data_IF_419358672624
#
_entry.id   IF_419358672624
#
_cell.length_a   1.000
_cell.length_b   1.000
_cell.length_c   1.000
_cell.angle_alpha   90.00
_cell.angle_beta   90.00
_cell.angle_gamma   90.00
#
_symmetry.space_group_name_H-M   'P 1'
#
loop_
_entity.id
_entity.type
_entity.pdbx_description
1 polymer ?
#
# COMPACT_ATOMS: atom_id res chain seq x y z
N UNK A 1 -17.81 -23.78 -7.72
CA UNK A 1 -17.08 -24.25 -8.82
C UNK A 1 -15.47 -24.45 -8.52
N UNK A 2 -14.89 -25.49 -9.05
CA UNK A 2 -13.38 -26.29 -9.22
C UNK A 2 -12.46 -24.56 -9.16
N UNK A 3 -11.34 -24.79 -8.37
CA UNK A 3 -10.42 -23.53 -8.29
C UNK A 3 -9.66 -23.75 -9.77
N UNK A 4 -8.95 -22.75 -10.26
CA UNK A 4 -8.13 -22.33 -11.55
C UNK A 4 -6.91 -23.02 -10.64
N UNK A 5 -5.87 -23.31 -12.02
CA UNK A 5 -4.50 -23.65 -11.69
C UNK A 5 -3.78 -22.72 -10.74
N UNK A 6 -3.81 -21.67 -11.60
CA UNK A 6 -3.74 -19.90 -11.01
C UNK A 6 -3.91 -19.65 -9.68
N UNK A 7 -5.49 -19.98 -9.21
CA UNK A 7 -5.95 -19.96 -7.93
C UNK A 7 -5.02 -20.97 -6.69
N UNK A 8 -4.96 -22.41 -7.90
CA UNK A 8 -4.11 -22.63 -6.23
C UNK A 8 -3.02 -23.07 -6.50
N UNK A 9 -2.02 -22.38 -7.08
CA UNK A 9 -0.54 -21.85 -7.12
C UNK A 9 -1.18 -20.51 -6.11
N UNK A 10 -1.60 -19.76 -6.13
CA UNK A 10 -1.69 -18.42 -5.28
C UNK A 10 -2.13 -18.73 -3.63
N UNK A 11 -2.68 -19.45 -3.88
CA UNK A 11 -3.28 -20.10 -2.28
C UNK A 11 -1.73 -20.60 -1.85
N UNK A 12 -1.19 -21.52 -2.50
CA UNK A 12 0.28 -22.11 -1.57
C UNK A 12 1.12 -21.59 -1.79
N UNK A 13 1.71 -20.06 -2.43
CA UNK A 13 2.28 -19.51 -2.34
C UNK A 13 2.23 -18.23 -1.38
N UNK A 14 1.07 -17.71 -0.65
CA UNK A 14 0.05 -17.34 -0.19
C UNK A 14 0.87 -17.83 1.51
N UNK A 15 0.71 -19.32 1.64
CA UNK A 15 0.89 -19.53 2.95
C UNK A 15 2.52 -19.44 3.14
N UNK A 16 3.48 -19.80 2.11
CA UNK A 16 4.72 -19.44 2.23
C UNK A 16 5.09 -18.04 2.97
N UNK A 17 4.20 -16.89 2.01
CA UNK A 17 4.44 -15.53 2.55
C UNK A 17 3.90 -15.24 3.66
N UNK A 18 3.16 -15.54 3.71
CA UNK A 18 2.06 -14.93 5.17
C UNK A 18 3.41 -15.98 6.82
N UNK A 19 3.54 -17.20 6.93
CA UNK A 19 4.67 -17.94 7.65
C UNK A 19 5.39 -16.93 7.59
N UNK A 20 6.22 -16.29 6.58
CA UNK A 20 7.28 -15.52 6.93
C UNK A 20 7.36 -13.93 7.08
N UNK A 21 5.77 -13.39 6.96
CA UNK A 21 5.71 -12.11 7.62
C UNK A 21 5.48 -12.31 8.70
N UNK A 22 4.76 -13.37 9.32
CA UNK A 22 4.51 -13.66 10.73
C UNK A 22 5.68 -13.74 11.55
N UNK A 23 6.98 -14.13 10.91
CA UNK A 23 8.21 -14.13 11.41
C UNK A 23 8.94 -13.30 11.75
N UNK A 24 8.51 -12.53 10.62
CA UNK A 24 8.64 -10.61 10.43
C UNK A 24 8.05 -9.79 11.56
N UNK A 25 7.17 -10.22 12.34
CA UNK A 25 6.21 -9.40 13.34
C UNK A 25 4.98 -9.38 12.69
N UNK A 26 4.83 -9.27 11.57
CA UNK A 26 3.29 -8.56 10.90
C UNK A 26 2.34 -9.89 11.22
N UNK A 27 0.92 -9.12 11.49
CA UNK A 27 -0.29 -10.44 11.63
C UNK A 27 -0.52 -9.96 9.59
N UNK A 28 -0.52 -11.24 10.04
CA UNK A 28 -0.70 -11.54 8.24
C UNK A 28 -2.06 -12.60 7.90
N UNK A 29 -2.75 -12.18 6.91
CA UNK A 29 -4.49 -12.58 6.42
C UNK A 29 -3.84 -12.74 4.94
N UNK A 30 -4.49 -14.02 4.56
CA UNK A 30 -5.34 -14.58 3.27
C UNK A 30 -6.61 -14.31 2.55
N UNK A 31 -6.69 -13.35 1.84
CA UNK A 31 -8.42 -13.27 1.52
C UNK A 31 -8.15 -13.71 0.18
N UNK A 32 -9.25 -14.33 0.16
CA UNK A 32 -9.61 -15.10 -1.20
C UNK A 32 -9.96 -14.41 -2.51
N UNK A 33 -10.72 -13.31 -2.22
CA UNK A 33 -11.31 -12.05 -3.32
C UNK A 33 -11.35 -10.94 -2.42
N UNK A 34 -11.51 -9.88 -3.34
CA UNK A 34 -11.94 -8.68 -2.97
C UNK A 34 -12.90 -8.21 -2.08
N UNK A 35 -14.12 -8.76 -1.66
CA UNK A 35 -14.98 -9.01 -0.76
C UNK A 35 -14.27 -9.54 0.54
N UNK A 36 -13.63 -10.75 0.77
CA UNK A 36 -13.13 -10.95 1.93
C UNK A 36 -11.65 -10.34 2.39
N UNK A 37 -11.46 -9.53 1.39
CA UNK A 37 -10.19 -8.63 2.01
C UNK A 37 -10.98 -7.41 2.40
N UNK A 38 -12.16 -6.63 2.28
CA UNK A 38 -12.68 -5.67 2.58
C UNK A 38 -13.08 -6.02 3.84
N UNK A 39 -13.97 -7.22 4.18
CA UNK A 39 -14.39 -7.76 5.01
C UNK A 39 -13.48 -7.74 6.27
N UNK A 40 -12.34 -8.60 5.95
CA UNK A 40 -10.86 -8.63 6.86
C UNK A 40 -10.52 -7.08 7.09
N UNK A 41 -10.66 -5.98 6.61
CA UNK A 41 -10.17 -4.50 6.38
C UNK A 41 -11.04 -4.02 7.29
N UNK A 42 -12.32 -4.35 7.31
CA UNK A 42 -13.13 -3.62 7.94
C UNK A 42 -13.25 -4.15 9.67
N UNK A 43 -12.61 -5.34 9.85
CA UNK A 43 -13.26 -6.74 11.25
C UNK A 43 -11.68 -5.66 11.82
N UNK A 44 -10.56 -4.81 11.16
CA UNK A 44 -9.27 -4.77 12.10
C UNK A 44 -9.12 -3.20 12.59
N UNK A 45 -10.62 -2.47 11.96
CA UNK A 45 -10.75 -1.02 11.92
C UNK A 45 -11.59 -0.76 13.21
N UNK A 46 -11.44 -0.45 14.13
CA UNK A 46 -12.47 0.11 15.68
C UNK A 46 -13.05 1.09 14.64
N UNK A 47 -14.91 1.29 15.33
CA UNK A 47 -15.23 2.16 14.59
C UNK A 47 -14.85 3.81 15.21
N UNK A 48 -14.54 3.68 16.60
CA UNK A 48 -14.00 4.84 17.10
C UNK A 48 -12.61 5.30 16.46
N UNK A 49 -11.90 4.84 15.93
CA UNK A 49 -10.51 4.72 14.89
C UNK A 49 -10.73 6.25 14.38
N UNK A 50 -10.02 7.10 14.36
CA UNK A 50 -9.79 7.90 12.67
C UNK A 50 -8.62 7.52 11.84
N UNK A 51 -9.31 7.16 10.57
CA UNK A 51 -8.89 6.69 9.71
C UNK A 51 -8.16 7.79 8.16
N UNK A 52 -7.04 7.28 8.28
CA UNK A 52 -6.36 7.69 7.15
C UNK A 52 -5.93 7.26 5.89
N UNK A 53 -5.54 7.57 4.20
CA UNK A 53 -4.92 6.50 3.78
C UNK A 53 -3.97 7.26 2.87
N UNK A 54 -3.30 6.31 2.23
CA UNK A 54 -2.42 6.40 1.28
C UNK A 54 -3.19 6.71 -0.23
N UNK A 55 -2.24 7.06 -1.27
CA UNK A 55 -2.79 6.63 -2.68
C UNK A 55 -2.89 5.55 -3.24
N UNK A 56 -3.71 4.98 -3.26
CA UNK A 56 -3.67 3.10 -3.46
C UNK A 56 -5.19 2.95 -4.32
N UNK A 57 -4.70 2.62 -5.42
CA UNK A 57 -5.77 1.42 -6.27
C UNK A 57 -6.35 0.39 -5.22
N UNK A 58 -5.30 -0.46 -4.76
CA UNK A 58 -5.88 -1.58 -4.34
C UNK A 58 -7.07 -1.34 -2.97
N UNK A 59 -6.82 -0.26 -2.94
CA UNK A 59 -7.66 -0.08 -1.26
C UNK A 59 -9.09 0.73 -2.16
N UNK A 60 -8.92 1.31 -2.74
CA UNK A 60 -10.24 1.49 -3.79
C UNK A 60 -10.67 0.38 -4.86
N UNK A 61 -10.48 -0.30 -5.07
CA UNK A 61 -10.60 -1.53 -6.04
C UNK A 61 -11.76 -2.61 -5.04
N UNK A 62 -11.42 -2.40 -3.93
CA UNK A 62 -12.00 -3.14 -2.83
C UNK A 62 -13.07 -2.73 -2.73
N UNK A 63 -13.11 -1.36 -2.55
CA UNK A 63 -14.34 -0.68 -2.11
C UNK A 63 -14.22 0.08 -0.54
N UNK A 64 -13.15 -0.33 -0.01
CA UNK A 64 -12.81 0.14 1.51
C UNK A 64 -12.75 1.89 1.39
N UNK A 65 -12.70 2.62 0.31
CA UNK A 65 -12.72 3.82 0.54
C UNK A 65 -14.17 4.39 0.37
N UNK A 66 -15.03 3.63 -0.59
CA UNK A 66 -16.18 4.31 -0.23
C UNK A 66 -17.07 3.88 1.16
N UNK A 67 -16.64 2.59 1.49
CA UNK A 67 -16.81 2.48 3.38
C UNK A 67 -16.30 3.74 3.99
N UNK A 68 -15.21 4.15 3.94
CA UNK A 68 -14.53 5.17 4.98
C UNK A 68 -15.33 6.08 4.40
N UNK A 69 -15.62 6.28 3.56
CA UNK A 69 -16.78 8.24 3.32
C UNK A 69 -18.31 7.45 3.35
N UNK A 70 -18.58 6.56 3.94
CA UNK A 70 -20.13 6.47 3.98
C UNK A 70 -20.77 7.60 5.17
N UNK A 71 -19.88 7.79 6.45
CA UNK A 71 -19.93 8.44 7.41
C UNK A 71 -19.52 8.45 8.79
N UNK A 72 -19.58 6.31 8.72
CA UNK A 72 -19.43 5.61 9.69
C UNK A 72 -18.40 5.70 10.40
N UNK A 73 -17.31 6.16 9.99
CA UNK A 73 -15.74 6.56 10.43
C UNK A 73 -15.68 7.93 10.53
N UNK A 74 -14.69 7.92 11.27
CA UNK A 74 -14.29 9.52 11.50
C UNK A 74 -13.21 9.54 10.51
N UNK A 75 -12.54 9.90 9.84
CA UNK A 75 -11.88 10.14 8.55
C UNK A 75 -11.39 11.30 8.56
N UNK A 76 -9.73 11.34 8.17
CA UNK A 76 -9.06 12.54 7.64
C UNK A 76 -8.61 12.14 6.20
N UNK A 77 -9.61 12.87 5.27
CA UNK A 77 -9.49 12.63 3.42
C UNK A 77 -9.10 13.40 3.01
N UNK A 78 -7.56 13.39 2.80
CA UNK A 78 -6.85 14.51 1.62
C UNK A 78 -7.27 14.46 0.46
N UNK A 79 -8.26 14.07 -0.47
CA UNK A 79 -8.44 14.03 -1.54
C UNK A 79 -10.02 14.57 -1.55
N UNK A 80 -10.17 15.39 -0.37
CA UNK A 80 -11.51 16.53 -0.22
C UNK A 80 -11.09 17.87 -0.63
N UNK A 81 -9.51 18.08 -0.81
CA UNK A 81 -9.08 19.27 -0.77
C UNK A 81 -9.19 20.09 -1.72
N UNK A 82 -9.50 21.38 -1.93
CA UNK A 82 -9.39 22.30 -2.92
C UNK A 82 -7.74 22.71 -3.31
N UNK A 83 -7.05 22.83 -2.53
CA UNK A 83 -5.49 23.09 -2.78
C UNK A 83 -4.34 22.29 -2.41
N UNK A 84 -3.66 22.26 -3.04
CA UNK A 84 -2.44 21.35 -2.66
C UNK A 84 -1.79 22.25 -1.11
N UNK A 85 -1.63 23.19 -0.65
CA UNK A 85 -1.77 23.54 0.66
C UNK A 85 -2.39 22.60 1.95
N UNK A 86 -3.79 22.78 1.16
CA UNK A 86 -4.51 22.37 2.55
C UNK A 86 -4.41 20.61 2.24
N UNK A 87 -4.60 20.23 1.21
CA UNK A 87 -3.50 18.75 0.98
C UNK A 87 -2.60 18.02 1.77
N UNK A 88 -1.47 18.89 1.50
CA UNK A 88 -0.18 19.25 2.54
C UNK A 88 -0.37 18.87 3.90
N UNK A 89 -1.83 19.84 4.41
CA UNK A 89 -1.62 19.67 5.89
C UNK A 89 -2.15 18.77 6.39
N UNK A 90 -3.11 17.81 5.39
CA UNK A 90 -4.31 16.83 5.76
C UNK A 90 -3.54 15.75 5.51
N UNK A 91 -2.27 15.53 5.15
CA UNK A 91 -1.08 14.56 4.76
C UNK A 91 -0.46 14.37 6.32
N UNK A 92 -0.11 15.92 6.62
CA UNK A 92 0.54 15.86 7.95
C UNK A 92 0.04 15.39 9.15
N UNK A 93 -1.20 15.57 9.14
CA UNK A 93 -2.36 15.46 10.35
C UNK A 93 -2.64 13.80 10.06
N UNK A 94 -2.41 12.94 8.92
CA UNK A 94 -2.73 11.94 8.94
C UNK A 94 -2.13 10.87 9.83
N UNK A 95 -0.48 11.61 9.73
CA UNK A 95 0.50 10.48 10.94
C UNK A 95 0.12 10.67 12.35
N UNK A 96 -1.22 11.25 12.58
CA UNK A 96 -1.45 11.18 13.63
C UNK A 96 -2.62 10.26 13.90
N UNK A 97 -3.43 9.49 12.78
CA UNK A 97 -4.52 8.79 12.58
C UNK A 97 -4.35 7.95 13.59
N UNK A 98 -5.66 7.28 14.04
CA UNK A 98 -5.31 5.82 14.96
C UNK A 98 -5.04 4.50 13.82
N UNK A 99 -5.78 5.09 12.76
CA UNK A 99 -5.41 3.44 11.93
C UNK A 99 -5.17 4.44 10.21
N UNK A 100 -4.30 3.61 9.70
CA UNK A 100 -3.30 4.53 8.33
C UNK A 100 -3.84 3.26 6.94
N UNK A 101 -4.45 3.45 5.88
CA UNK A 101 -4.71 2.26 5.21
C UNK A 101 -3.57 2.79 3.83
N UNK A 102 -3.80 1.72 3.45
CA UNK A 102 -2.57 1.71 2.72
C UNK A 102 -2.08 0.31 1.44
N UNK A 103 -1.38 0.44 0.61
CA UNK A 103 -0.82 -0.85 0.15
C UNK A 103 0.58 -0.79 0.29
N UNK A 104 1.12 -2.10 -0.32
CA UNK A 104 2.85 -2.00 -1.02
C UNK A 104 2.80 -2.44 -2.40
N UNK A 105 3.75 -1.78 -2.93
CA UNK A 105 4.57 -1.91 -4.37
C UNK A 105 4.64 -3.39 -4.42
N UNK A 106 5.83 -4.13 -3.61
CA UNK A 106 6.09 -5.27 -3.65
C UNK A 106 6.47 -5.74 -2.02
N UNK A 107 6.02 -7.00 -2.50
CA UNK A 107 6.05 -7.94 -1.17
C UNK A 107 7.14 -8.97 -1.72
N UNK A 108 8.29 -9.37 -0.60
CA UNK A 108 9.27 -10.50 -0.96
C UNK A 108 8.44 -12.11 -0.68
N UNK A 109 8.79 -13.25 -1.24
CA UNK A 109 8.09 -14.09 -0.29
C UNK A 109 8.86 -14.67 0.82
N UNK A 110 9.83 -13.91 1.20
CA UNK A 110 10.79 -13.71 2.27
C UNK A 110 9.50 -12.85 3.64
N UNK A 111 8.96 -12.16 3.00
CA UNK A 111 8.31 -11.46 4.11
C UNK A 111 8.46 -10.30 4.24
N UNK A 112 9.12 -9.58 3.04
CA UNK A 112 9.69 -7.71 3.04
C UNK A 112 9.17 -7.03 1.76
N UNK A 113 8.55 -5.72 2.90
CA UNK A 113 7.33 -4.94 1.99
C UNK A 113 8.69 -4.05 1.61
N UNK A 114 8.40 -3.60 -0.09
CA UNK A 114 9.12 -2.65 -0.28
C UNK A 114 8.30 -1.59 -1.50
N UNK A 115 8.65 -0.22 -1.02
CA UNK A 115 7.89 0.93 -1.27
C UNK A 115 8.70 1.91 -1.80
N UNK A 116 8.32 2.55 -3.04
CA UNK A 116 8.60 3.84 -3.47
C UNK A 116 7.77 4.71 -3.87
N UNK A 117 8.19 6.47 -3.38
CA UNK A 117 7.24 7.52 -2.89
C UNK A 117 7.77 8.11 -3.26
N UNK A 118 7.02 9.65 -3.85
CA UNK A 118 7.21 10.65 -4.32
C UNK A 118 7.29 12.01 -3.51
N UNK A 119 6.67 11.64 -2.63
CA UNK A 119 6.30 12.75 -1.42
C UNK A 119 7.16 12.65 -0.07
N UNK A 120 6.78 10.68 0.68
CA UNK A 120 7.38 10.97 1.13
C UNK A 120 6.04 10.25 2.65
N UNK A 121 5.38 10.70 2.67
CA UNK A 121 4.07 11.08 3.63
C UNK A 121 3.40 9.81 3.85
N UNK A 122 3.42 8.53 2.95
CA UNK A 122 2.76 6.99 2.99
C UNK A 122 4.06 6.68 3.79
N UNK A 123 5.00 6.61 2.98
CA UNK A 123 6.59 5.49 3.91
C UNK A 123 6.73 6.20 5.66
N UNK A 124 6.46 7.71 5.36
CA UNK A 124 6.36 8.19 6.87
C UNK A 124 5.32 7.48 7.63
N UNK A 125 3.87 7.80 7.27
CA UNK A 125 3.35 6.65 7.82
C UNK A 125 3.17 5.05 8.07
N UNK A 126 3.94 4.56 7.07
CA UNK A 126 4.28 3.18 7.31
C UNK A 126 5.48 2.97 8.93
N UNK A 127 6.46 3.81 8.81
CA UNK A 127 7.43 4.04 9.82
C UNK A 127 7.03 4.52 11.04
N UNK A 128 6.10 5.67 11.29
CA UNK A 128 5.71 6.09 12.49
C UNK A 128 4.65 6.82 12.03
N UNK A 129 3.67 6.77 13.43
CA UNK A 129 2.74 8.03 13.17
C UNK A 129 1.20 7.02 13.47
N UNK A 130 0.75 6.69 12.78
CA UNK A 130 -0.01 5.99 12.84
C UNK A 130 0.10 4.79 13.97
N UNK A 131 -1.17 4.34 15.11
CA UNK A 131 -1.19 3.55 16.14
C UNK A 131 -1.24 1.93 14.90
N UNK A 132 -1.78 1.95 13.91
CA UNK A 132 -2.09 1.08 13.21
C UNK A 132 -1.45 1.19 11.36
N UNK A 133 -1.09 0.27 11.11
CA UNK A 133 -1.04 0.63 9.55
C UNK A 133 -1.55 -1.13 8.82
N UNK A 134 -3.01 -1.02 8.13
CA UNK A 134 -3.36 -1.94 7.14
C UNK A 134 -2.94 -1.90 5.44
N UNK A 135 -2.15 -2.87 5.77
CA UNK A 135 -1.40 -2.73 4.14
C UNK A 135 -2.25 -4.32 3.11
N UNK A 136 -2.83 -3.23 2.21
CA UNK A 136 -3.44 -4.42 1.39
C UNK A 136 -2.83 -4.65 -0.13
N UNK A 137 -2.53 -6.18 -0.06
CA UNK A 137 -1.72 -5.84 -1.65
C UNK A 137 -2.54 -7.34 -2.14
N UNK A 138 -2.48 -6.96 -3.57
CA UNK A 138 -2.92 -8.37 -4.39
C UNK A 138 -1.56 -9.23 -4.70
N UNK A 139 -1.87 -10.69 -5.07
CA UNK A 139 -0.53 -11.23 -5.06
C UNK A 139 0.08 -11.24 -6.38
N UNK A 140 -0.31 -10.56 -6.95
CA UNK A 140 0.64 -9.82 -7.77
C UNK A 140 1.59 -8.90 -7.79
N UNK A 141 1.51 -9.03 -6.95
CA UNK A 141 2.65 -7.94 -5.70
C UNK A 141 3.68 -8.71 -5.15
N UNK A 142 3.62 -10.23 -5.53
CA UNK A 142 3.97 -11.22 -4.35
C UNK A 142 5.78 -11.02 -5.35
N UNK A 143 6.77 -11.11 -4.88
CA UNK A 143 7.67 -11.61 -6.17
C UNK A 143 9.12 -12.75 -4.93
N UNK A 144 10.04 -12.94 -5.72
CA UNK A 144 10.87 -13.61 -4.99
C UNK A 144 11.84 -13.33 -4.02
N UNK A 145 12.54 -12.56 -4.55
CA UNK A 145 13.58 -11.99 -3.35
C UNK A 145 13.32 -10.36 -3.66
N UNK A 146 13.86 -9.35 -2.06
CA UNK A 146 14.07 -7.92 -2.37
C UNK A 146 14.48 -7.44 -3.22
N UNK A 147 15.40 -8.05 -3.79
CA UNK A 147 16.04 -7.40 -5.23
C UNK A 147 14.99 -7.29 -6.35
N UNK A 148 14.34 -8.62 -6.36
CA UNK A 148 13.37 -8.60 -7.22
C UNK A 148 11.82 -7.72 -6.81
N UNK A 149 11.88 -7.20 -5.70
CA UNK A 149 10.92 -6.59 -5.13
C UNK A 149 11.48 -5.13 -5.60
N UNK A 150 12.78 -4.56 -5.14
CA UNK A 150 13.00 -3.06 -5.88
C UNK A 150 12.83 -3.43 -7.35
N UNK A 151 13.45 -4.29 -8.06
CA UNK A 151 12.87 -4.03 -9.63
C UNK A 151 11.71 -3.82 -9.83
N UNK A 152 11.14 -4.60 -9.15
CA UNK A 152 9.37 -4.79 -9.36
C UNK A 152 8.84 -2.90 -9.20
N UNK A 153 9.58 -2.36 -8.11
CA UNK A 153 8.94 -1.01 -7.54
C UNK A 153 9.02 0.38 -8.87
N UNK A 154 10.69 -0.40 -9.22
CA UNK A 154 10.99 0.93 -10.50
C UNK A 154 10.31 0.24 -11.49
N UNK A 155 10.55 -0.89 -12.12
CA UNK A 155 10.12 -1.39 -13.69
C UNK A 155 8.31 -1.51 -13.77
N UNK A 156 8.17 -1.51 -13.03
CA UNK A 156 6.49 -1.62 -13.24
C UNK A 156 5.58 -0.62 -12.03
N UNK A 157 5.97 -0.90 -10.65
CA UNK A 157 4.81 -0.01 -9.63
C UNK A 157 5.26 2.09 -10.09
N UNK A 158 6.35 2.44 -9.94
CA UNK A 158 6.36 3.58 -10.49
C UNK A 158 5.73 4.01 -12.01
N UNK A 159 5.92 3.85 -13.20
CA UNK A 159 5.52 3.77 -14.21
C UNK A 159 4.09 3.54 -14.66
N UNK A 160 3.16 2.57 -13.78
CA UNK A 160 1.92 2.63 -13.90
C UNK A 160 1.49 4.21 -12.95
N UNK A 161 1.85 4.10 -11.94
CA UNK A 161 1.83 5.29 -11.02
C UNK A 161 1.57 6.66 -11.75
N UNK A 162 2.81 6.68 -12.51
CA UNK A 162 3.08 8.52 -12.96
C UNK A 162 2.21 8.39 -13.56
N UNK A 163 1.21 7.27 -14.59
CA UNK A 163 0.25 7.51 -15.86
C UNK A 163 -0.99 8.42 -15.22
N UNK A 164 -1.01 8.36 -13.72
CA UNK A 164 -2.70 8.58 -13.04
C UNK A 164 -1.96 10.21 -13.03
N UNK A 165 -0.82 11.01 -13.20
CA UNK A 165 -0.50 12.09 -13.43
C UNK A 165 -0.13 12.88 -14.73
N UNK A 166 -1.26 13.05 -15.78
CA UNK A 166 -0.59 13.54 -16.85
C UNK A 166 0.13 14.77 -17.03
N UNK A 167 0.14 15.25 -15.91
CA UNK A 167 0.77 16.74 -16.02
C UNK A 167 2.62 16.78 -15.47
N UNK A 168 3.08 15.46 -14.88
CA UNK A 168 4.19 15.18 -14.80
C UNK A 168 4.59 15.17 -15.89
N UNK A 169 6.27 15.50 -16.17
CA UNK A 169 7.19 15.22 -17.47
C UNK A 169 8.31 14.60 -17.02
N UNK A 170 8.07 12.98 -16.53
CA UNK A 170 8.91 12.14 -16.49
C UNK A 170 9.43 11.20 -17.41
N UNK A 171 10.54 10.67 -18.14
CA UNK A 171 11.11 9.99 -18.99
C UNK A 171 9.42 8.47 -19.08
N UNK A 172 9.32 8.11 -17.67
CA UNK A 172 8.47 6.92 -17.65
C UNK A 172 7.18 7.43 -18.06
N UNK A 173 6.52 8.61 -17.81
CA UNK A 173 5.03 9.21 -18.10
C UNK A 173 5.07 8.93 -19.98
N UNK A 174 6.26 9.22 -20.81
CA UNK A 174 6.59 8.93 -21.84
C UNK A 174 6.40 8.22 -22.59
N UNK A 175 7.66 6.97 -22.15
CA UNK A 175 8.11 6.23 -22.60
C UNK A 175 7.27 4.62 -22.08
N UNK A 176 6.94 4.58 -20.69
CA UNK A 176 6.25 3.44 -20.11
C UNK A 176 7.14 2.60 -18.92
N UNK A 177 8.40 3.14 -18.94
CA UNK A 177 9.78 2.70 -18.79
C UNK A 177 10.31 3.69 -17.97
N UNK A 178 11.24 2.78 -16.70
CA UNK A 178 11.77 3.42 -16.27
C UNK A 178 13.37 3.50 -16.85
N UNK A 179 13.53 4.94 -16.24
CA UNK A 179 14.60 5.42 -16.93
C UNK A 179 15.79 5.63 -15.84
N UNK A 180 15.46 5.29 -14.18
CA UNK A 180 16.24 5.73 -13.25
C UNK A 180 16.69 7.29 -13.08
N UNK A 181 15.48 8.02 -13.21
CA UNK A 181 15.98 9.55 -13.16
C UNK A 181 16.14 10.15 -12.24
N UNK A 182 16.62 11.34 -12.46
CA UNK A 182 16.06 12.64 -11.34
C UNK A 182 15.61 13.49 -11.88
N UNK A 183 14.49 13.66 -12.67
CA UNK A 183 13.69 14.39 -13.39
C UNK A 183 12.81 15.31 -12.52
N UNK A 184 13.02 16.70 -12.10
CA UNK A 184 12.32 17.38 -11.62
C UNK A 184 10.63 17.07 -10.48
N UNK A 185 9.48 16.37 -11.47
CA UNK A 185 8.58 15.85 -11.33
C UNK A 185 8.92 14.60 -10.69
N UNK A 186 10.14 13.36 -10.58
CA UNK A 186 10.08 12.20 -10.48
C UNK A 186 9.25 11.81 -9.00
N UNK A 187 8.32 10.83 -8.84
CA UNK A 187 8.12 10.29 -8.00
C UNK A 187 8.55 9.12 -7.14
N UNK A 188 10.14 9.26 -7.75
CA UNK A 188 10.46 7.72 -6.81
C UNK A 188 11.64 8.29 -5.70
N UNK A 189 11.20 9.54 -5.34
CA UNK A 189 12.19 10.18 -3.83
C UNK A 189 12.55 9.10 -3.07
N UNK A 190 11.75 8.18 -2.77
CA UNK A 190 11.65 7.77 -0.99
C UNK A 190 11.58 6.21 -1.51
N UNK A 191 12.89 5.06 -1.05
CA UNK A 191 12.27 3.87 -1.37
C UNK A 191 12.16 3.29 0.31
N UNK A 192 11.44 2.76 0.42
CA UNK A 192 11.76 2.10 1.84
C UNK A 192 11.14 0.69 1.54
N UNK A 193 12.47 -0.86 2.80
CA UNK A 193 12.18 -1.77 2.95
C UNK A 193 11.94 -1.76 4.18
N UNK A 194 10.56 -2.55 4.58
CA UNK A 194 10.88 -3.16 5.92
C UNK A 194 10.69 -4.46 5.82
N UNK A 195 11.64 -4.22 6.93
CA UNK A 195 12.35 -5.95 6.88
C UNK A 195 11.61 -6.94 7.97
N UNK A 196 11.00 -5.91 8.73
CA UNK A 196 10.79 -6.14 10.77
C UNK A 196 9.79 -5.28 10.90
N UNK A 197 8.30 -5.55 11.53
CA UNK A 197 7.73 -4.53 12.84
C UNK A 197 7.65 -5.34 14.30
N UNK A 198 8.03 -4.18 14.76
CA UNK A 198 8.13 -4.74 16.91
C UNK A 198 7.10 -4.00 17.51
N UNK A 199 6.55 -2.84 17.42
CA UNK A 199 5.76 -2.25 17.53
C UNK A 199 4.05 -2.25 16.72
N UNK A 200 3.05 -2.81 17.21
CA UNK A 200 2.12 -2.76 17.30
C UNK A 200 1.55 -2.08 15.94
N UNK A 201 1.99 -2.72 14.82
CA UNK A 201 1.69 -2.65 13.69
C UNK A 201 1.04 -4.14 13.36
N UNK A 202 -0.58 -3.65 13.05
CA UNK A 202 -1.79 -4.66 12.73
C UNK A 202 -1.08 -4.75 11.13
N UNK A 203 -0.63 -5.21 10.11
CA UNK A 203 -0.24 -5.15 8.88
C UNK A 203 -0.90 -6.12 8.16
N UNK A 204 -1.74 -6.24 7.27
CA UNK A 204 -3.08 -6.88 6.82
C UNK A 204 -2.81 -7.30 5.03
N UNK A 205 -1.83 -8.43 4.73
CA UNK A 205 -2.09 -8.11 3.46
C UNK A 205 -2.92 -9.07 2.33
#
# INVERSE_FOLDING_TARGET
MAKTPTQLRSEAACKTVLKNLERRGFEAFYCSDKPAALDKALELISEDDVVSWGGSVTIQEIGLLDVMRSGRYKVIDRDTTETPAQRTELMRKALLCDTFLMSSNAVSEDGQLVNIDGTGNRVAAMVYGPKSVIVIAGINKIVKTQDDALARVRMLAAPINVQRFPQLKTPCMETGLCADCNAPDCICNYILTVSYTHLRAHETL
#
